data_IF_376839294143
#
_entry.id   IF_376839294143
#
_cell.length_a   1.000
_cell.length_b   1.000
_cell.length_c   1.000
_cell.angle_alpha   90.00
_cell.angle_beta   90.00
_cell.angle_gamma   90.00
#
_symmetry.space_group_name_H-M   'P 1'
#
loop_
_entity.id
_entity.type
_entity.pdbx_description
1 polymer ?
#
# COMPACT_ATOMS: atom_id res chain seq x y z
N UNK A 1 -22.69 -50.05 -53.07
CA UNK A 1 -21.77 -49.23 -53.58
C UNK A 1 -21.05 -47.93 -53.47
N UNK A 2 -20.82 -47.25 -52.09
CA UNK A 2 -19.33 -46.98 -51.94
C UNK A 2 -18.91 -45.95 -53.01
N UNK A 3 -18.67 -44.83 -53.13
CA UNK A 3 -18.55 -43.78 -51.61
C UNK A 3 -17.48 -43.01 -52.28
N UNK A 4 -16.95 -41.86 -52.10
CA UNK A 4 -15.57 -41.35 -51.64
C UNK A 4 -16.08 -39.61 -51.74
N UNK A 5 -16.26 -38.66 -50.83
CA UNK A 5 -16.17 -37.16 -50.86
C UNK A 5 -14.58 -36.91 -49.76
N UNK A 6 -13.80 -36.51 -50.38
CA UNK A 6 -12.35 -36.38 -49.67
C UNK A 6 -13.10 -34.81 -48.98
N UNK A 7 -12.81 -34.55 -47.42
CA UNK A 7 -12.90 -33.32 -47.06
C UNK A 7 -11.17 -33.25 -46.40
N UNK A 8 -10.83 -31.92 -47.06
CA UNK A 8 -9.78 -31.39 -46.50
C UNK A 8 -9.83 -30.69 -45.63
N UNK A 9 -9.30 -31.04 -44.37
CA UNK A 9 -9.11 -30.49 -43.27
C UNK A 9 -8.10 -29.33 -43.41
N UNK A 10 -8.73 -28.10 -43.50
CA UNK A 10 -7.37 -26.90 -43.24
C UNK A 10 -7.28 -26.67 -41.71
N UNK A 11 -5.93 -27.02 -41.15
CA UNK A 11 -5.78 -26.56 -39.76
C UNK A 11 -5.25 -25.22 -39.97
N UNK A 12 -6.29 -24.68 -38.98
CA UNK A 12 -5.69 -23.33 -38.34
C UNK A 12 -5.08 -23.20 -37.36
N UNK A 13 -3.55 -22.73 -37.55
CA UNK A 13 -2.68 -22.81 -36.26
C UNK A 13 -3.12 -21.08 -35.52
N UNK A 14 -4.11 -21.62 -34.55
CA UNK A 14 -4.23 -20.35 -33.59
C UNK A 14 -2.95 -20.26 -32.90
N UNK A 15 -2.62 -18.96 -33.22
CA UNK A 15 -1.62 -18.58 -32.58
C UNK A 15 -2.49 -17.57 -30.70
N UNK A 16 -1.89 -18.42 -30.08
CA UNK A 16 -2.67 -17.96 -28.61
C UNK A 16 -1.68 -16.83 -28.59
N UNK A 17 -2.55 -15.71 -28.78
CA UNK A 17 -1.24 -14.26 -28.36
C UNK A 17 -1.35 -14.18 -26.29
N UNK A 18 -0.09 -14.30 -26.14
CA UNK A 18 -0.33 -13.98 -24.77
C UNK A 18 -0.72 -12.69 -24.56
N UNK A 19 -2.03 -11.85 -23.99
CA UNK A 19 -2.09 -10.68 -23.28
C UNK A 19 -1.46 -11.08 -21.67
N UNK A 20 -0.21 -10.70 -21.65
CA UNK A 20 0.40 -9.86 -20.51
C UNK A 20 -0.66 -8.73 -20.82
N UNK A 21 -1.34 -8.70 -19.11
CA UNK A 21 -2.00 -7.16 -18.70
C UNK A 21 -1.08 -6.59 -18.43
N UNK A 22 -0.23 -5.51 -19.12
CA UNK A 22 0.33 -4.43 -18.43
C UNK A 22 -0.30 -3.44 -17.22
N UNK A 23 0.41 -3.51 -16.12
CA UNK A 23 0.14 -2.80 -14.91
C UNK A 23 0.09 -1.68 -15.17
N UNK A 24 -0.68 -0.77 -14.35
CA UNK A 24 -0.94 0.58 -15.17
C UNK A 24 0.15 1.45 -14.62
N UNK A 25 0.32 2.28 -15.77
CA UNK A 25 2.06 2.97 -15.63
C UNK A 25 2.03 4.13 -14.29
N UNK A 26 2.80 4.06 -13.41
CA UNK A 26 3.12 4.43 -12.45
C UNK A 26 2.95 6.11 -12.55
N UNK A 27 2.30 6.34 -11.50
CA UNK A 27 1.70 8.09 -11.69
C UNK A 27 3.14 9.17 -11.08
N UNK A 28 3.70 10.25 -12.01
CA UNK A 28 4.12 10.93 -11.41
C UNK A 28 3.71 11.81 -10.66
N UNK A 29 4.71 11.94 -9.52
CA UNK A 29 4.86 12.57 -8.13
C UNK A 29 5.47 14.34 -8.33
N UNK A 30 5.48 15.58 -8.40
CA UNK A 30 6.15 16.06 -8.67
C UNK A 30 6.80 16.58 -7.20
N UNK A 31 8.38 17.37 -7.20
CA UNK A 31 8.49 17.51 -6.46
C UNK A 31 8.05 18.66 -5.39
N UNK A 32 8.45 19.15 -4.09
CA UNK A 32 7.49 20.22 -3.08
C UNK A 32 8.21 20.15 -1.64
N UNK A 33 7.68 21.19 -1.69
CA UNK A 33 7.83 20.99 0.25
C UNK A 33 6.81 20.24 1.01
N UNK A 34 7.16 19.80 2.19
CA UNK A 34 6.03 18.86 2.70
C UNK A 34 6.60 19.66 4.33
N UNK A 35 5.30 20.22 4.88
CA UNK A 35 4.82 20.62 6.39
C UNK A 35 4.52 19.56 6.97
N UNK A 36 5.27 18.94 8.28
CA UNK A 36 4.69 17.60 8.88
C UNK A 36 3.43 17.98 9.93
N UNK A 37 2.13 17.10 9.41
CA UNK A 37 1.07 17.99 10.57
C UNK A 37 1.30 16.61 11.91
N UNK A 38 2.62 16.09 11.78
CA UNK A 38 3.11 15.60 13.09
C UNK A 38 4.24 15.18 13.31
N UNK A 39 4.86 16.19 14.23
CA UNK A 39 6.53 16.12 13.89
C UNK A 39 7.29 15.16 14.98
N UNK A 40 7.52 14.08 14.23
CA UNK A 40 8.53 12.85 14.88
C UNK A 40 9.92 13.84 14.68
N UNK A 41 10.36 15.17 14.72
CA UNK A 41 11.58 15.47 14.92
C UNK A 41 11.40 16.84 15.25
N UNK A 42 11.48 17.51 16.49
CA UNK A 42 11.07 18.99 16.71
C UNK A 42 11.99 20.04 15.81
N UNK A 43 13.06 19.71 15.34
CA UNK A 43 13.64 20.40 14.83
C UNK A 43 13.30 20.48 13.29
N UNK A 44 13.10 18.79 12.23
CA UNK A 44 12.39 19.07 10.72
C UNK A 44 10.56 19.30 10.79
N UNK A 45 10.22 20.44 10.74
CA UNK A 45 8.90 21.14 10.95
C UNK A 45 8.69 20.72 9.08
N UNK A 46 9.72 21.01 8.02
CA UNK A 46 9.42 20.83 6.78
C UNK A 46 10.58 20.27 6.14
N UNK A 47 10.31 19.51 4.88
CA UNK A 47 11.37 18.75 4.30
C UNK A 47 11.27 18.89 2.55
N UNK A 48 12.00 19.16 1.92
CA UNK A 48 11.72 19.04 0.44
C UNK A 48 11.92 17.13 0.13
N UNK A 49 10.62 17.09 -0.70
CA UNK A 49 10.38 15.48 -1.18
C UNK A 49 11.06 15.74 -2.91
N UNK A 50 11.55 15.12 -2.92
CA UNK A 50 12.23 15.12 -4.87
C UNK A 50 11.16 14.39 -5.65
N UNK A 51 11.34 14.38 -6.54
CA UNK A 51 10.11 14.09 -7.56
C UNK A 51 9.84 12.35 -7.44
N UNK A 52 9.53 11.88 -7.48
CA UNK A 52 9.47 10.50 -7.85
C UNK A 52 7.81 9.56 -8.76
N UNK A 53 7.83 8.17 -8.56
CA UNK A 53 6.57 7.75 -10.02
C UNK A 53 5.85 6.97 -8.33
N UNK A 54 4.53 6.78 -8.11
CA UNK A 54 3.98 5.83 -7.84
C UNK A 54 3.12 4.95 -8.15
N UNK A 55 3.07 3.64 -7.70
CA UNK A 55 1.13 3.00 -8.52
C UNK A 55 0.17 3.62 -8.22
N UNK A 56 -0.71 3.95 -9.19
CA UNK A 56 -2.04 4.53 -8.90
C UNK A 56 -3.10 3.86 -7.81
N UNK A 57 -2.22 2.61 -7.76
CA UNK A 57 -3.64 1.72 -6.60
C UNK A 57 -3.00 0.81 -5.65
N UNK A 58 -3.11 0.46 -4.72
CA UNK A 58 -2.41 -0.75 -4.12
C UNK A 58 -2.52 -2.13 -4.82
N UNK A 59 -1.43 -2.76 -4.84
CA UNK A 59 -0.91 -4.25 -5.44
C UNK A 59 -2.20 -4.44 -5.08
N UNK A 60 -2.55 -5.24 -6.03
CA UNK A 60 -3.71 -5.91 -6.49
C UNK A 60 -3.50 -7.57 -5.96
N UNK A 61 -4.48 -8.39 -6.30
CA UNK A 61 -4.08 -9.83 -5.79
C UNK A 61 -3.89 -10.73 -7.20
N UNK A 62 -4.34 -10.27 -7.97
CA UNK A 62 -3.91 -10.42 -9.51
C UNK A 62 -2.32 -10.32 -9.66
N UNK A 63 -1.49 -9.29 -9.58
CA UNK A 63 -0.58 -8.53 -9.95
C UNK A 63 0.55 -9.60 -8.65
N UNK A 64 -0.01 -9.64 -7.29
CA UNK A 64 0.60 -10.62 -6.77
C UNK A 64 0.49 -11.78 -6.47
N UNK A 65 -0.19 -12.67 -7.49
CA UNK A 65 -0.05 -14.03 -7.54
C UNK A 65 0.97 -14.06 -9.06
N UNK A 66 0.83 -12.84 -9.82
CA UNK A 66 1.70 -13.11 -10.61
C UNK A 66 3.62 -13.70 -10.01
N UNK A 67 3.24 -12.43 -9.06
CA UNK A 67 4.51 -12.35 -8.07
C UNK A 67 4.58 -13.59 -7.41
N UNK A 68 4.08 -14.37 -6.99
CA UNK A 68 4.53 -15.35 -6.04
C UNK A 68 4.39 -17.06 -7.07
N UNK A 69 4.16 -16.60 -8.06
CA UNK A 69 4.37 -18.11 -9.33
C UNK A 69 5.77 -17.83 -9.80
N UNK A 70 6.20 -16.32 -9.83
CA UNK A 70 7.34 -15.89 -10.41
C UNK A 70 8.48 -16.43 -9.36
N UNK A 71 8.15 -16.31 -7.95
CA UNK A 71 8.97 -16.41 -6.60
C UNK A 71 8.52 -17.20 -5.59
N UNK A 72 8.47 -19.11 -6.17
CA UNK A 72 7.90 -19.59 -5.48
C UNK A 72 8.15 -19.66 -3.33
N UNK A 73 9.83 -18.96 -3.24
CA UNK A 73 10.04 -19.01 -1.53
C UNK A 73 8.62 -18.04 -1.25
N UNK A 74 7.92 -17.00 -2.17
CA UNK A 74 7.25 -16.14 -1.46
C UNK A 74 5.66 -16.95 -1.71
N UNK A 75 5.23 -18.20 -2.18
CA UNK A 75 4.03 -19.03 -1.89
C UNK A 75 3.88 -19.05 -0.27
N UNK A 76 2.69 -19.12 0.01
CA UNK A 76 1.71 -19.37 1.11
C UNK A 76 2.76 -20.44 1.93
N UNK A 77 2.84 -22.07 0.92
CA UNK A 77 3.37 -23.00 1.67
C UNK A 77 4.86 -23.31 1.80
N UNK A 78 5.45 -22.13 1.34
CA UNK A 78 6.95 -21.90 0.78
C UNK A 78 7.65 -20.99 2.18
N UNK A 79 6.74 -19.76 2.37
CA UNK A 79 7.61 -18.98 3.16
C UNK A 79 8.63 -19.15 4.40
N UNK A 80 9.53 -18.56 4.39
CA UNK A 80 9.92 -18.73 6.17
C UNK A 80 9.61 -18.09 6.81
N UNK A 81 9.08 -18.91 7.94
CA UNK A 81 8.30 -18.35 8.84
C UNK A 81 8.87 -17.49 9.77
N UNK A 82 10.16 -17.22 9.72
CA UNK A 82 11.21 -15.72 9.90
C UNK A 82 10.25 -14.42 9.49
N UNK A 83 10.00 -14.70 8.77
CA UNK A 83 9.11 -13.41 7.77
C UNK A 83 7.53 -13.51 7.78
N UNK A 84 6.87 -13.77 8.44
CA UNK A 84 5.54 -13.93 8.87
C UNK A 84 5.03 -14.57 10.25
N UNK A 85 4.31 -13.88 10.97
CA UNK A 85 3.56 -14.55 12.00
C UNK A 85 2.54 -15.69 12.02
N UNK A 86 2.48 -16.17 11.15
CA UNK A 86 1.58 -17.43 10.43
C UNK A 86 0.22 -17.12 10.01
N UNK A 87 0.14 -15.38 9.62
CA UNK A 87 -1.26 -14.89 8.58
C UNK A 87 -0.77 -15.12 7.26
N UNK A 88 0.45 -15.38 7.00
CA UNK A 88 0.75 -14.91 5.71
C UNK A 88 -0.54 -15.49 4.33
N UNK A 89 -1.16 -14.76 3.58
CA UNK A 89 -1.58 -15.07 2.72
C UNK A 89 -2.55 -16.29 3.11
N UNK A 90 -3.33 -16.20 4.37
CA UNK A 90 -3.94 -16.93 5.15
C UNK A 90 -5.69 -17.22 4.12
N UNK A 91 -5.95 -16.36 3.58
CA UNK A 91 -7.12 -16.04 2.68
C UNK A 91 -7.17 -16.69 1.40
N UNK A 92 -6.24 -17.39 0.91
CA UNK A 92 -6.07 -17.67 0.02
C UNK A 92 -6.03 -19.11 -0.35
N UNK A 93 -6.74 -19.85 -1.48
CA UNK A 93 -6.69 -21.43 -1.16
C UNK A 93 -6.06 -22.14 -1.81
N UNK A 94 -4.66 -21.83 -2.79
CA UNK A 94 -4.04 -22.06 -3.29
C UNK A 94 -2.34 -21.07 -2.77
N UNK A 95 -1.54 -22.33 -3.62
CA UNK A 95 -0.54 -21.15 -3.32
C UNK A 95 0.14 -20.39 -4.37
N UNK A 96 -0.68 -20.17 -5.66
CA UNK A 96 -0.58 -18.98 -6.69
C UNK A 96 -2.07 -18.50 -7.21
N UNK A 97 -3.17 -19.37 -6.21
CA UNK A 97 -4.64 -18.80 -6.96
C UNK A 97 -5.16 -17.75 -5.34
N UNK A 98 -5.46 -16.33 -5.52
CA UNK A 98 -6.13 -15.87 -4.79
C UNK A 98 -7.68 -16.06 -4.76
N UNK A 99 -8.61 -15.90 -3.52
CA UNK A 99 -9.90 -15.84 -3.47
C UNK A 99 -9.93 -14.57 -3.40
N UNK A 100 -11.51 -14.54 -4.02
CA UNK A 100 -12.09 -13.17 -4.09
C UNK A 100 -12.00 -12.50 -5.35
N UNK A 101 -12.25 -11.29 -5.18
CA UNK A 101 -11.35 -10.37 -6.51
C UNK A 101 -10.26 -10.23 -7.05
N UNK A 102 -10.17 -10.37 -8.05
CA UNK A 102 -8.55 -9.89 -8.33
C UNK A 102 -8.23 -8.81 -8.36
N UNK A 103 -8.95 -7.38 -8.40
CA UNK A 103 -8.44 -6.56 -8.57
C UNK A 103 -8.44 -5.68 -7.24
N UNK A 104 -9.24 -6.46 -6.17
CA UNK A 104 -9.20 -5.76 -4.73
C UNK A 104 -7.63 -6.28 -4.44
N UNK A 105 -6.99 -5.48 -3.42
CA UNK A 105 -6.12 -5.16 -2.40
C UNK A 105 -5.49 -6.24 -1.51
N UNK A 106 -4.19 -6.66 -2.28
CA UNK A 106 -3.70 -7.74 -1.41
C UNK A 106 -3.71 -7.55 0.00
N UNK A 107 -3.70 -8.51 1.00
CA UNK A 107 -3.65 -8.66 2.22
C UNK A 107 -3.04 -9.54 3.08
N UNK A 108 -2.38 -9.09 3.81
CA UNK A 108 -2.16 -10.60 4.94
C UNK A 108 -0.47 -10.73 4.30
N UNK A 109 -0.20 -9.97 3.73
CA UNK A 109 1.76 -9.38 3.72
C UNK A 109 2.11 -9.38 4.09
N UNK A 110 3.13 -9.40 4.75
CA UNK A 110 4.65 -9.00 5.54
C UNK A 110 5.14 -7.57 5.05
N UNK A 111 5.75 -6.95 6.02
CA UNK A 111 6.66 -6.32 5.31
C UNK A 111 8.00 -6.56 4.37
N UNK A 112 8.37 -7.61 5.07
CA UNK A 112 9.32 -8.62 3.76
C UNK A 112 8.67 -8.86 2.85
N UNK A 113 7.61 -9.48 2.35
CA UNK A 113 6.97 -9.98 1.03
C UNK A 113 6.56 -8.86 0.22
N UNK A 114 6.08 -7.70 1.00
CA UNK A 114 6.07 -6.40 0.32
C UNK A 114 7.03 -5.70 -0.23
N UNK A 115 8.09 -5.42 0.63
CA UNK A 115 9.13 -4.64 0.19
C UNK A 115 9.73 -5.92 -1.11
N UNK A 116 9.78 -6.95 -1.01
CA UNK A 116 10.41 -8.07 -1.86
C UNK A 116 9.87 -8.18 -3.58
N UNK A 117 8.57 -7.50 -3.40
CA UNK A 117 7.36 -7.72 -4.17
C UNK A 117 8.10 -5.91 -5.22
N UNK A 118 8.22 -5.48 -4.86
CA UNK A 118 8.26 -3.70 -4.79
C UNK A 118 10.01 -3.87 -5.37
N UNK A 119 10.92 -4.61 -4.74
CA UNK A 119 12.62 -4.47 -5.57
C UNK A 119 12.30 -5.49 -6.75
N UNK A 120 10.99 -6.50 -6.58
CA UNK A 120 11.43 -7.58 -8.12
C UNK A 120 10.82 -6.68 -9.12
N UNK A 121 9.79 -5.35 -8.70
CA UNK A 121 9.15 -4.77 -9.94
C UNK A 121 9.92 -3.35 -10.37
N UNK A 122 11.68 -3.37 -9.20
CA UNK A 122 12.31 -2.60 -9.40
C UNK A 122 11.95 -1.38 -8.73
N UNK A 123 11.41 -0.57 -7.52
CA UNK A 123 10.75 -0.13 -6.32
C UNK A 123 11.27 -0.26 -5.69
N UNK A 124 11.15 0.64 -4.66
CA UNK A 124 10.10 0.49 -2.80
C UNK A 124 8.92 0.22 -2.42
N UNK A 125 9.07 0.72 -1.70
CA UNK A 125 7.89 0.85 -0.82
C UNK A 125 7.75 2.34 -0.31
N UNK A 126 7.14 3.32 -0.49
CA UNK A 126 7.32 4.52 0.17
C UNK A 126 7.81 4.66 1.31
N UNK A 127 8.60 5.86 1.48
CA UNK A 127 8.90 6.36 2.45
C UNK A 127 7.56 6.67 3.24
N UNK A 128 7.36 7.32 4.92
CA UNK A 128 6.24 7.66 5.51
C UNK A 128 6.08 9.87 4.83
N UNK A 129 7.76 9.74 4.74
CA UNK A 129 7.44 11.37 4.07
C UNK A 129 6.47 11.82 3.22
N UNK A 130 7.30 10.62 2.27
CA UNK A 130 6.94 10.31 0.38
C UNK A 130 5.59 10.34 0.61
N UNK A 131 5.04 9.23 1.16
CA UNK A 131 3.44 8.53 1.74
C UNK A 131 2.64 9.67 2.13
N UNK A 132 3.28 10.94 2.97
CA UNK A 132 2.09 11.42 4.07
C UNK A 132 2.40 12.92 2.86
N UNK A 133 3.31 12.87 2.14
CA UNK A 133 3.29 13.71 0.91
C UNK A 133 2.57 13.87 -0.25
N UNK A 134 2.12 12.66 -0.63
CA UNK A 134 0.85 12.19 -1.40
C UNK A 134 -0.45 12.55 -0.76
N UNK A 135 -0.48 12.13 0.42
CA UNK A 135 -1.76 12.44 1.05
C UNK A 135 -2.05 14.09 1.39
N UNK A 136 -1.24 14.77 1.57
CA UNK A 136 -1.31 16.36 1.12
C UNK A 136 -1.36 16.65 0.45
N UNK A 137 -0.75 16.18 -0.83
CA UNK A 137 -0.65 16.83 -1.99
C UNK A 137 -1.84 16.82 -2.59
N UNK A 138 -2.36 15.10 -2.86
CA UNK A 138 -3.77 14.93 -3.57
C UNK A 138 -4.98 15.84 -2.79
N UNK A 139 -4.79 16.08 -1.50
CA UNK A 139 -5.82 16.70 -0.47
C UNK A 139 -6.00 18.34 -1.67
N UNK A 140 -4.83 18.92 -1.18
CA UNK A 140 -4.91 20.33 -1.87
C UNK A 140 -5.14 20.49 -3.44
N UNK A 141 -4.61 19.34 -4.22
CA UNK A 141 -4.77 19.54 -5.59
C UNK A 141 -6.05 19.22 -6.41
N UNK A 142 -7.16 18.22 -5.20
CA UNK A 142 -8.51 18.30 -4.98
C UNK A 142 -9.51 19.31 -4.57
N UNK A 143 -8.87 19.75 -3.73
CA UNK A 143 -9.15 20.80 -2.74
C UNK A 143 -10.24 20.60 -1.65
N UNK A 144 -9.52 18.89 -1.24
CA UNK A 144 -10.61 18.66 0.20
C UNK A 144 -10.07 18.86 1.19
N UNK A 145 -11.38 19.43 2.12
CA UNK A 145 -11.22 20.20 3.54
C UNK A 145 -10.32 19.09 4.30
N UNK A 146 -10.23 19.96 5.39
CA UNK A 146 -9.63 19.71 6.80
C UNK A 146 -10.41 18.98 7.55
N UNK A 147 -12.08 19.43 7.66
CA UNK A 147 -13.04 18.99 8.15
C UNK A 147 -13.41 16.86 7.22
N UNK A 148 -13.43 17.53 5.86
CA UNK A 148 -13.74 16.04 4.82
C UNK A 148 -12.90 15.31 4.97
N UNK A 149 -11.53 15.78 5.20
CA UNK A 149 -10.79 14.87 5.32
C UNK A 149 -10.38 14.13 6.66
N UNK A 150 -10.71 14.64 7.57
CA UNK A 150 -10.69 14.25 8.95
C UNK A 150 -12.01 13.16 9.28
N UNK A 151 -12.99 13.34 8.90
CA UNK A 151 -14.39 12.50 8.70
C UNK A 151 -14.22 11.29 7.94
N UNK A 152 -13.11 11.29 6.66
CA UNK A 152 -13.01 10.52 5.77
C UNK A 152 -12.13 9.44 6.77
N UNK A 153 -11.08 9.90 7.63
CA UNK A 153 -9.86 9.36 8.41
C UNK A 153 -10.92 8.53 9.66
N UNK A 154 -11.71 9.18 10.54
CA UNK A 154 -12.44 8.95 11.32
C UNK A 154 -13.96 7.65 10.68
N UNK A 155 -14.19 7.52 9.44
CA UNK A 155 -15.04 6.83 9.78
C UNK A 155 -13.97 5.55 8.54
N UNK A 156 -13.06 5.41 8.31
CA UNK A 156 -11.94 4.58 7.63
C UNK A 156 -11.55 3.31 9.30
N UNK A 157 -11.39 4.10 10.24
CA UNK A 157 -10.65 3.90 11.54
C UNK A 157 -12.18 3.37 12.72
N UNK A 158 -13.39 4.12 12.61
CA UNK A 158 -14.16 3.92 13.00
C UNK A 158 -15.65 2.93 12.78
N UNK A 159 -15.67 2.97 11.44
CA UNK A 159 -16.15 2.32 10.69
C UNK A 159 -15.65 1.19 9.73
N UNK A 160 -14.76 0.82 9.49
CA UNK A 160 -14.25 0.00 8.33
C UNK A 160 -14.69 0.87 7.02
N UNK A 161 -15.25 1.74 6.82
CA UNK A 161 -15.83 2.69 5.71
C UNK A 161 -14.71 3.54 4.77
N UNK A 162 -14.34 2.95 3.81
CA UNK A 162 -13.40 3.32 2.84
C UNK A 162 -13.87 4.53 2.45
N UNK A 163 -12.84 5.62 2.02
CA UNK A 163 -13.12 7.12 1.73
C UNK A 163 -13.57 7.07 0.18
N UNK A 164 -14.66 7.07 -0.04
CA UNK A 164 -15.23 7.25 -1.39
C UNK A 164 -15.07 8.70 -1.95
N UNK A 165 -13.35 8.75 -2.19
CA UNK A 165 -12.85 9.83 -2.81
C UNK A 165 -12.27 9.76 -4.20
N UNK A 166 -12.46 10.40 -5.07
CA UNK A 166 -12.19 10.35 -6.30
C UNK A 166 -10.93 11.44 -6.57
N UNK A 167 -9.87 10.80 -6.58
CA UNK A 167 -8.44 11.75 -6.85
C UNK A 167 -8.62 11.96 -8.63
N UNK A 168 -9.17 13.46 -8.49
CA UNK A 168 -9.10 13.90 -10.25
C UNK A 168 -8.32 14.14 -10.79
N UNK A 169 -6.98 14.73 -9.88
CA UNK A 169 -6.10 15.68 -10.20
C UNK A 169 -4.78 14.66 -10.58
N UNK A 170 -4.51 13.45 -9.20
CA UNK A 170 -3.55 12.72 -9.92
C UNK A 170 -3.64 11.61 -10.41
N UNK A 171 -5.33 11.19 -10.18
CA UNK A 171 -5.70 9.48 -10.36
C UNK A 171 -5.09 8.27 -9.44
N UNK A 172 -4.83 8.93 -8.18
CA UNK A 172 -4.67 8.06 -7.42
C UNK A 172 -5.81 7.11 -6.78
N UNK A 173 -6.02 6.54 -6.30
CA UNK A 173 -7.10 5.46 -5.32
C UNK A 173 -6.40 4.75 -3.93
N UNK A 174 -6.98 4.69 -2.93
CA UNK A 174 -6.65 4.30 -1.57
C UNK A 174 -6.07 5.37 -0.72
N UNK A 175 -5.28 5.36 -0.20
CA UNK A 175 -4.55 6.01 1.06
C UNK A 175 -5.72 6.21 2.25
N UNK A 176 -6.91 6.15 2.39
CA UNK A 176 -8.19 6.21 3.40
C UNK A 176 -8.68 4.88 3.22
N UNK A 177 -8.09 3.44 3.28
CA UNK A 177 -8.55 2.07 3.16
C UNK A 177 -8.77 2.30 1.50
N UNK A 178 -9.50 0.92 0.59
CA UNK A 178 -9.73 0.16 1.70
C UNK A 178 -9.07 -0.72 2.29
N UNK A 179 -7.35 -0.47 2.24
CA UNK A 179 -6.87 -0.95 3.07
C UNK A 179 -5.76 -0.03 3.72
N UNK A 180 -5.27 -0.15 4.94
CA UNK A 180 -3.49 0.40 5.12
C UNK A 180 -2.57 -0.41 4.69
N UNK A 181 -1.12 0.74 4.50
CA UNK A 181 -0.32 0.58 3.83
C UNK A 181 1.42 0.35 4.54
N UNK A 182 1.90 -0.48 3.65
CA UNK A 182 3.02 -0.81 4.20
C UNK A 182 3.92 0.23 4.29
N UNK A 183 5.07 0.77 4.80
CA UNK A 183 5.95 1.53 4.60
C UNK A 183 7.55 1.08 4.37
N UNK A 184 7.98 1.80 3.78
CA UNK A 184 9.78 1.23 4.22
C UNK A 184 10.68 1.75 5.74
N UNK A 185 9.80 2.78 6.15
CA UNK A 185 10.15 3.37 7.13
C UNK A 185 9.43 3.08 8.65
N UNK A 186 8.74 2.08 8.64
CA UNK A 186 7.53 1.39 9.61
C UNK A 186 8.15 1.59 11.07
N UNK A 187 9.32 1.37 11.00
CA UNK A 187 9.62 0.73 12.65
C UNK A 187 10.21 2.14 13.25
N UNK A 188 10.49 3.64 12.18
CA UNK A 188 10.68 4.88 12.52
C UNK A 188 9.79 5.83 13.30
N UNK A 189 8.48 5.19 13.23
CA UNK A 189 7.50 6.29 13.60
C UNK A 189 7.07 6.70 14.87
N UNK A 190 8.00 6.20 16.13
CA UNK A 190 8.39 6.91 17.36
C UNK A 190 9.62 6.40 18.37
N UNK A 191 10.65 6.50 17.32
CA UNK A 191 12.09 6.21 17.77
C UNK A 191 13.28 6.83 18.13
N UNK A 192 13.08 8.08 17.01
CA UNK A 192 14.53 8.88 16.87
C UNK A 192 14.31 9.94 18.27
N UNK A 193 15.02 9.62 19.05
CA UNK A 193 15.52 10.29 20.57
C UNK A 193 15.56 10.18 22.00
N UNK A 194 16.66 9.50 21.87
CA UNK A 194 17.27 8.86 22.84
C UNK A 194 16.88 9.07 24.34
N UNK A 195 16.01 9.57 24.85
CA UNK A 195 15.65 9.82 26.12
C UNK A 195 14.34 9.45 26.25
N UNK A 196 13.27 9.39 25.29
CA UNK A 196 12.08 8.80 25.66
C UNK A 196 11.58 7.88 25.02
N UNK A 197 11.21 7.03 26.02
CA UNK A 197 10.67 5.37 26.33
C UNK A 197 9.10 5.35 26.24
N UNK A 198 8.96 5.72 24.40
CA UNK A 198 7.77 5.52 23.96
C UNK A 198 6.82 4.10 24.05
N UNK A 199 7.87 3.62 23.93
CA UNK A 199 7.51 1.89 23.95
C UNK A 199 6.80 1.51 25.54
N UNK A 200 7.05 2.63 26.43
CA UNK A 200 6.36 2.37 27.77
C UNK A 200 5.40 4.04 27.94
N UNK A 201 4.98 4.52 27.29
CA UNK A 201 4.68 5.63 27.58
C UNK A 201 2.83 5.82 26.79
N UNK A 202 2.00 5.77 27.41
CA UNK A 202 0.56 6.00 27.41
C UNK A 202 0.23 6.15 26.30
N UNK A 203 -0.98 6.07 24.81
CA UNK A 203 -1.43 6.60 24.22
C UNK A 203 -1.67 8.29 23.77
N UNK A 204 -1.62 8.75 25.32
CA UNK A 204 -1.86 9.84 25.40
C UNK A 204 -0.34 11.18 24.85
N UNK A 205 0.61 10.48 24.95
CA UNK A 205 1.69 11.38 24.98
C UNK A 205 2.27 11.29 23.79
N UNK A 206 1.61 10.97 22.65
CA UNK A 206 2.19 10.96 21.05
C UNK A 206 1.04 12.29 20.61
N UNK A 207 0.46 12.62 21.58
CA UNK A 207 -0.12 13.83 21.04
C UNK A 207 0.30 15.14 21.39
N UNK A 208 1.55 15.04 21.89
CA UNK A 208 2.25 16.40 21.55
C UNK A 208 3.15 16.50 20.38
N UNK A 209 3.38 15.34 19.47
CA UNK A 209 3.50 15.47 17.99
C UNK A 209 3.10 16.45 17.30
N UNK A 210 1.47 16.46 17.47
CA UNK A 210 0.50 17.01 16.73
C UNK A 210 1.07 18.44 16.52
N UNK A 211 1.13 19.40 15.23
CA UNK A 211 1.84 20.15 14.96
C UNK A 211 0.71 21.19 15.59
N UNK A 212 -0.61 21.22 15.10
CA UNK A 212 -2.07 22.23 15.51
C UNK A 212 -3.43 21.36 16.12
N UNK A 213 -3.55 21.39 16.73
CA UNK A 213 -4.70 20.92 17.90
C UNK A 213 -6.25 21.21 17.16
N UNK A 214 -6.61 20.21 15.79
CA UNK A 214 -7.37 20.34 15.07
C UNK A 214 -8.01 19.30 14.53
N UNK A 215 -8.99 18.69 13.73
CA UNK A 215 -9.82 17.62 13.63
C UNK A 215 -8.60 17.03 12.79
N UNK A 216 -7.71 17.60 11.37
CA UNK A 216 -7.05 16.94 10.80
C UNK A 216 -5.66 16.34 10.77
N UNK A 217 -5.27 17.45 11.69
CA UNK A 217 -4.00 17.29 12.29
C UNK A 217 -4.11 15.73 13.33
N UNK A 218 -5.45 15.48 13.91
CA UNK A 218 -5.40 14.71 14.52
C UNK A 218 -5.85 13.36 14.08
N UNK A 219 -6.43 13.49 12.87
CA UNK A 219 -7.02 12.10 12.24
C UNK A 219 -5.34 11.74 11.48
N UNK A 220 -4.60 12.62 11.28
CA UNK A 220 -3.24 12.10 10.98
C UNK A 220 -2.63 11.61 11.63
N UNK A 221 -2.69 12.25 13.48
CA UNK A 221 -2.18 11.38 14.10
C UNK A 221 -2.25 9.90 14.09
N UNK A 222 -3.55 9.43 14.50
CA UNK A 222 -4.42 8.57 14.48
C UNK A 222 -3.85 7.64 13.44
N UNK A 223 -3.50 7.78 11.64
CA UNK A 223 -2.78 7.14 11.00
C UNK A 223 -1.63 6.40 11.08
N UNK A 224 -0.57 7.52 12.08
CA UNK A 224 0.49 7.07 12.57
C UNK A 224 0.67 6.32 13.55
N UNK A 225 -0.72 6.34 14.55
CA UNK A 225 -0.38 5.44 15.70
C UNK A 225 -0.81 4.21 15.41
N UNK A 226 -1.88 3.72 14.18
CA UNK A 226 -2.39 2.67 13.74
C UNK A 226 -1.84 1.99 13.39
N UNK A 227 -0.29 2.70 12.34
CA UNK A 227 0.69 2.13 11.57
C UNK A 227 1.87 1.86 12.59
N UNK A 228 1.97 2.10 14.26
CA UNK A 228 3.04 2.27 14.55
C UNK A 228 2.93 0.50 15.34
N UNK A 229 2.03 -0.12 15.34
CA UNK A 229 1.16 -1.29 16.24
C UNK A 229 1.57 -2.58 15.68
N UNK A 230 2.62 -2.41 14.49
CA UNK A 230 2.85 -3.39 13.37
C UNK A 230 4.47 -3.72 13.67
N UNK A 231 4.62 -5.10 13.65
CA UNK A 231 6.01 -5.75 13.63
C UNK A 231 6.21 -5.73 11.99
N UNK A 232 7.57 -6.59 11.21
CA UNK A 232 7.54 -6.01 10.11
C UNK A 232 6.98 -7.95 9.58
N UNK A 233 6.92 -8.49 10.51
CA UNK A 233 6.43 -10.05 10.29
C UNK A 233 4.77 -10.70 10.44
N UNK A 234 3.84 -8.93 10.28
CA UNK A 234 2.72 -8.88 10.75
C UNK A 234 2.01 -9.07 9.70
N UNK A 235 0.62 -10.06 9.48
CA UNK A 235 0.00 -9.88 8.01
C UNK A 235 -1.34 -9.81 8.79
N UNK A 236 -1.75 -8.60 8.78
CA UNK A 236 -2.82 -8.26 9.41
C UNK A 236 -4.04 -8.17 7.68
N UNK A 237 -5.71 -8.31 7.72
CA UNK A 237 -6.53 -8.89 6.65
C UNK A 237 -6.93 -7.41 6.23
N UNK A 238 -6.38 -6.27 6.66
CA UNK A 238 -6.92 -4.81 6.02
C UNK A 238 -5.45 -4.27 6.40
N UNK A 239 -4.20 -4.73 5.49
CA UNK A 239 -2.70 -3.90 5.41
C UNK A 239 -2.11 -4.91 4.04
N UNK A 240 -1.94 -3.95 3.36
CA UNK A 240 -1.35 -3.88 1.71
C UNK A 240 -0.50 -2.88 1.67
N UNK A 241 -0.05 -2.73 0.47
CA UNK A 241 1.24 -1.99 0.19
C UNK A 241 1.08 -1.41 -1.19
N UNK A 242 1.76 -0.39 -1.26
CA UNK A 242 2.15 0.06 -3.18
C UNK A 242 3.69 0.28 -3.43
N UNK A 243 4.13 0.30 -4.66
CA UNK A 243 5.06 0.84 -4.53
C UNK A 243 5.41 1.87 -5.44
N UNK A 244 6.51 2.58 -4.89
CA UNK A 244 7.21 3.87 -5.39
C UNK A 244 8.38 3.18 -6.36
N UNK A 245 8.66 4.58 -7.01
CA UNK A 245 9.97 4.10 -8.19
C UNK A 245 10.63 5.60 -8.13
N UNK A 246 11.98 5.80 -8.14
CA UNK A 246 12.69 7.04 -8.73
C UNK A 246 11.86 7.76 -10.11
#
# INVERSE_FOLDING_TARGET
MSGWCKQWLWGGLLLAGTVTALAAEPVVVPEGNFEHPVLLDRERRTEWVASFRVDARPVNREDYAAFVEAHPHWRRSAVAGLFHDGGYLRGWSSDVTPDGAPEAPVVQVSWYAARAYCEAQGGTLPSLVQWEYLVDLRRRLNGLSDEDYANAVFAWYGEQRPAAFEDRALGLSGFIGPVNEWLEDYQLLLANGDRVDFGGGSCGDTGRLILRYDSAHYATLLRYQMRSNHAPETTASNLGFRCVYP
#
